data_IF_099168772274
#
_entry.id   IF_099168772274
#
_cell.length_a   1.000
_cell.length_b   1.000
_cell.length_c   1.000
_cell.angle_alpha   90.00
_cell.angle_beta   90.00
_cell.angle_gamma   90.00
#
_symmetry.space_group_name_H-M   'P 1'
#
loop_
_entity.id
_entity.type
_entity.pdbx_description
1 polymer ?
#
# COMPACT_ATOMS: atom_id res chain seq x y z
N UNK A 1 -27.99 17.87 -46.70
CA UNK A 1 -26.57 18.54 -46.17
C UNK A 1 -26.50 18.12 -44.49
N UNK A 2 -27.73 18.02 -43.89
CA UNK A 2 -27.43 17.62 -42.04
C UNK A 2 -27.21 16.09 -41.70
N UNK A 3 -27.32 15.42 -42.51
CA UNK A 3 -26.88 14.31 -42.38
C UNK A 3 -25.27 13.80 -42.84
N UNK A 4 -24.48 14.38 -44.02
CA UNK A 4 -22.84 14.44 -43.84
C UNK A 4 -22.32 15.36 -42.77
N UNK A 5 -23.53 16.20 -42.18
CA UNK A 5 -22.08 16.93 -41.03
C UNK A 5 -22.34 16.00 -39.72
N UNK A 6 -23.55 15.53 -39.71
CA UNK A 6 -23.71 14.33 -38.50
C UNK A 6 -22.10 13.27 -38.48
N UNK A 7 -22.33 12.70 -39.72
CA UNK A 7 -20.79 12.09 -39.91
C UNK A 7 -19.94 12.12 -39.58
N UNK A 8 -20.03 13.18 -40.47
CA UNK A 8 -18.17 14.02 -39.82
C UNK A 8 -17.84 14.49 -38.06
N UNK A 9 -19.01 14.80 -37.71
CA UNK A 9 -18.76 14.89 -36.41
C UNK A 9 -18.79 13.81 -35.39
N UNK A 10 -19.34 12.79 -35.54
CA UNK A 10 -19.31 11.40 -35.27
C UNK A 10 -17.87 10.91 -35.30
N UNK A 11 -17.71 10.84 -36.87
CA UNK A 11 -16.19 10.49 -37.14
C UNK A 11 -14.54 10.91 -36.63
N UNK A 12 -14.92 12.57 -36.61
CA UNK A 12 -14.22 13.85 -35.62
C UNK A 12 -14.17 12.87 -33.80
N UNK A 13 -15.12 13.28 -33.43
CA UNK A 13 -15.45 12.46 -31.73
C UNK A 13 -14.49 10.92 -31.91
N UNK A 14 -14.82 9.84 -32.75
CA UNK A 14 -14.30 8.37 -32.95
C UNK A 14 -12.91 8.73 -32.58
N UNK A 15 -11.94 9.81 -33.87
CA UNK A 15 -10.76 9.74 -33.97
C UNK A 15 -10.60 10.30 -32.31
N UNK A 16 -10.71 11.53 -32.02
CA UNK A 16 -10.34 12.11 -30.68
C UNK A 16 -10.27 10.63 -29.72
N UNK A 17 -10.94 10.11 -29.48
CA UNK A 17 -11.17 8.95 -28.59
C UNK A 17 -10.25 7.56 -29.00
N UNK A 18 -9.83 7.55 -29.94
CA UNK A 18 -8.79 6.54 -30.31
C UNK A 18 -7.19 7.01 -30.17
N UNK A 19 -7.29 8.60 -30.95
CA UNK A 19 -5.98 9.27 -30.13
C UNK A 19 -5.56 9.22 -28.71
N UNK A 20 -6.47 9.70 -28.08
CA UNK A 20 -6.28 9.26 -26.26
C UNK A 20 -6.55 8.14 -25.93
N UNK A 21 -6.79 7.19 -26.43
CA UNK A 21 -6.65 5.68 -25.64
C UNK A 21 -5.28 5.26 -26.33
N UNK A 22 -5.10 5.62 -27.19
CA UNK A 22 -3.28 5.06 -27.61
C UNK A 22 -2.22 6.00 -27.28
N UNK A 23 -2.84 7.25 -26.97
CA UNK A 23 -1.62 8.19 -26.17
C UNK A 23 -1.85 7.61 -24.52
N UNK A 24 -2.85 7.50 -24.30
CA UNK A 24 -3.24 6.77 -22.91
C UNK A 24 -2.23 5.40 -23.03
N UNK A 25 -2.15 4.17 -23.44
CA UNK A 25 -1.53 3.33 -24.10
C UNK A 25 0.17 3.63 -23.83
N UNK A 26 0.17 4.48 -24.81
CA UNK A 26 1.73 4.80 -25.01
C UNK A 26 2.37 5.43 -23.51
N UNK A 27 1.53 5.91 -22.99
CA UNK A 27 1.95 6.67 -21.57
C UNK A 27 2.09 6.09 -20.41
N UNK A 28 1.28 4.91 -20.46
CA UNK A 28 1.35 3.96 -19.53
C UNK A 28 2.43 2.69 -20.09
N UNK A 29 2.66 2.59 -21.02
CA UNK A 29 3.80 1.84 -21.56
C UNK A 29 5.26 2.57 -21.12
N UNK A 30 5.43 3.80 -21.37
CA UNK A 30 6.73 4.29 -20.94
C UNK A 30 6.53 4.45 -19.25
N UNK A 31 5.69 4.60 -19.06
CA UNK A 31 5.72 4.75 -17.41
C UNK A 31 6.00 3.52 -16.93
N UNK A 32 5.69 2.51 -17.03
CA UNK A 32 5.98 0.71 -16.94
C UNK A 32 7.03 0.90 -17.50
N UNK A 33 7.75 1.31 -18.53
CA UNK A 33 9.26 1.36 -18.72
C UNK A 33 9.94 2.74 -18.35
N UNK A 34 9.55 3.54 -17.71
CA UNK A 34 10.65 4.31 -17.01
C UNK A 34 11.20 4.22 -16.09
N UNK A 35 12.66 4.66 -15.47
CA UNK A 35 13.03 4.98 -13.98
C UNK A 35 11.89 4.69 -12.73
N UNK A 36 10.88 5.58 -12.89
CA UNK A 36 9.73 5.86 -12.39
C UNK A 36 9.30 4.60 -11.84
N UNK A 37 8.08 3.93 -13.22
CA UNK A 37 7.45 2.69 -13.25
C UNK A 37 8.49 1.44 -12.69
N UNK A 38 9.70 1.65 -12.47
CA UNK A 38 10.48 0.66 -12.03
C UNK A 38 10.76 0.76 -10.71
N UNK A 39 10.51 1.87 -10.04
CA UNK A 39 10.83 2.19 -8.28
C UNK A 39 9.19 2.27 -8.14
N UNK A 40 8.12 2.29 -8.87
CA UNK A 40 6.64 1.92 -8.35
C UNK A 40 6.36 0.79 -8.55
N UNK A 41 6.88 -0.10 -9.07
CA UNK A 41 6.80 -1.62 -9.46
C UNK A 41 7.29 -2.32 -7.83
N UNK A 42 9.22 -1.71 -7.90
CA UNK A 42 9.49 -2.76 -6.94
C UNK A 42 8.89 -2.06 -5.28
N UNK A 43 8.02 -1.08 -5.46
CA UNK A 43 7.50 -0.28 -4.01
C UNK A 43 6.42 -1.78 -4.03
N UNK A 44 5.74 -1.80 -5.27
CA UNK A 44 4.34 -2.76 -4.95
C UNK A 44 4.93 -3.89 -4.28
N UNK A 45 5.99 -4.46 -4.84
CA UNK A 45 6.35 -5.70 -4.70
C UNK A 45 6.30 -6.02 -3.15
N UNK A 46 7.72 -5.17 -2.70
CA UNK A 46 7.73 -5.16 -1.16
C UNK A 46 6.64 -4.73 -0.22
N UNK A 47 6.10 -4.48 -1.06
CA UNK A 47 4.55 -3.96 -0.33
C UNK A 47 3.65 -5.29 0.04
N UNK A 48 3.55 -6.05 -1.42
CA UNK A 48 2.99 -7.14 -1.11
C UNK A 48 3.85 -8.41 -0.44
N UNK A 49 5.09 -8.49 -0.24
CA UNK A 49 5.73 -8.93 0.55
C UNK A 49 5.27 -8.41 1.85
N UNK A 50 5.72 -7.78 2.42
CA UNK A 50 5.14 -7.15 3.36
C UNK A 50 4.09 -7.27 4.40
N UNK A 51 2.88 -7.50 3.31
CA UNK A 51 1.55 -7.79 3.50
C UNK A 51 1.55 -9.25 3.75
N UNK A 52 2.31 -10.17 2.66
CA UNK A 52 2.22 -11.79 2.61
C UNK A 52 3.16 -11.81 4.18
N UNK A 53 4.35 -11.22 4.58
CA UNK A 53 4.31 -11.64 6.12
C UNK A 53 3.38 -11.40 7.04
N UNK A 54 2.75 -10.01 6.99
CA UNK A 54 1.82 -9.75 8.26
C UNK A 54 0.65 -10.72 8.40
N UNK A 55 0.33 -11.22 7.22
CA UNK A 55 -0.55 -12.80 7.42
C UNK A 55 0.01 -13.80 7.47
N UNK A 56 0.92 -13.81 7.03
CA UNK A 56 2.25 -14.89 7.36
C UNK A 56 2.25 -14.72 9.16
N UNK A 57 2.65 -13.79 9.76
CA UNK A 57 2.55 -13.56 11.27
C UNK A 57 1.36 -13.88 11.69
N UNK A 58 -0.06 -12.96 11.18
CA UNK A 58 -1.37 -13.56 12.25
C UNK A 58 -1.48 -14.48 12.29
N UNK A 59 -1.14 -15.50 11.02
CA UNK A 59 -1.82 -16.94 10.75
C UNK A 59 -0.57 -18.14 12.08
N UNK A 60 0.42 -17.60 11.87
CA UNK A 60 1.75 -18.40 12.91
C UNK A 60 1.05 -18.21 14.80
N UNK A 61 1.47 -16.68 14.73
CA UNK A 61 0.64 -16.14 16.14
C UNK A 61 -0.85 -16.63 16.24
N UNK A 62 -0.54 -17.99 17.25
CA UNK A 62 -2.14 -18.29 17.33
C UNK A 62 -2.94 -17.33 18.03
N UNK A 63 -3.71 -17.16 16.96
CA UNK A 63 -4.79 -16.05 17.14
C UNK A 63 -5.68 -16.25 18.64
N UNK A 64 -5.93 -17.62 19.01
CA UNK A 64 -6.10 -18.32 20.12
C UNK A 64 -5.63 -17.68 21.37
N UNK A 65 -4.52 -17.54 21.19
CA UNK A 65 -3.46 -16.76 22.41
C UNK A 65 -3.86 -15.54 23.05
N UNK A 66 -4.42 -15.02 21.74
CA UNK A 66 -5.02 -13.40 22.01
C UNK A 66 -6.85 -13.66 22.29
N UNK A 67 -6.54 -13.37 24.23
CA UNK A 67 -7.75 -13.25 24.46
C UNK A 67 -8.82 -11.81 23.68
N UNK A 68 -8.03 -10.86 23.82
CA UNK A 68 -8.77 -9.52 23.36
C UNK A 68 -7.94 -8.51 22.71
N UNK A 69 -8.45 -7.77 21.87
CA UNK A 69 -7.41 -7.11 21.14
C UNK A 69 -6.75 -6.31 21.87
N UNK A 70 -6.97 -5.87 23.16
CA UNK A 70 -5.77 -5.63 24.57
C UNK A 70 -4.40 -6.03 24.22
N UNK A 71 -4.30 -7.32 23.95
CA UNK A 71 -3.07 -7.75 23.83
C UNK A 71 -2.47 -7.74 22.84
N UNK A 72 -2.74 -6.77 21.89
CA UNK A 72 -1.86 -6.61 20.61
C UNK A 72 -1.28 -5.62 21.26
N UNK A 73 -1.08 -4.93 22.10
CA UNK A 73 -0.23 -3.97 22.74
C UNK A 73 0.50 -5.25 23.35
N UNK A 74 0.98 -6.11 23.82
CA UNK A 74 1.96 -7.12 24.18
C UNK A 74 3.38 -6.77 23.19
N UNK A 75 3.01 -6.85 22.38
CA UNK A 75 3.76 -6.72 20.56
C UNK A 75 4.38 -5.55 20.02
N UNK A 76 3.94 -4.84 20.98
CA UNK A 76 4.43 -2.92 21.31
C UNK A 76 5.97 -3.20 21.73
N UNK A 77 6.26 -4.12 22.38
CA UNK A 77 7.56 -4.25 22.53
C UNK A 77 8.73 -4.24 22.22
N UNK A 78 8.16 -5.11 21.00
CA UNK A 78 9.04 -5.34 19.84
C UNK A 78 9.33 -3.70 18.87
N UNK A 79 10.01 -3.44 18.61
CA UNK A 79 9.93 -2.31 17.86
C UNK A 79 9.75 -2.30 16.59
N UNK A 80 10.32 -3.39 16.22
CA UNK A 80 9.75 -4.08 14.43
C UNK A 80 8.33 -4.12 14.18
N UNK A 81 7.52 -4.98 15.40
CA UNK A 81 5.97 -5.35 15.24
C UNK A 81 5.35 -3.97 15.00
N UNK A 82 6.29 -3.03 15.63
CA UNK A 82 5.31 -1.65 16.43
C UNK A 82 5.86 -0.77 15.22
N UNK A 83 7.08 -0.45 14.34
CA UNK A 83 7.35 -0.25 13.13
C UNK A 83 6.48 -0.46 12.21
N UNK A 84 6.04 -1.76 12.08
CA UNK A 84 5.37 -3.03 11.12
C UNK A 84 4.15 -2.32 11.08
N UNK A 85 3.32 -2.60 12.09
CA UNK A 85 2.16 -1.79 12.47
C UNK A 85 1.63 -0.34 12.32
N UNK A 86 2.37 0.32 12.59
CA UNK A 86 2.52 1.97 12.18
C UNK A 86 2.50 1.89 10.62
N UNK A 87 3.29 1.30 9.96
CA UNK A 87 3.61 0.93 8.60
C UNK A 87 2.69 0.86 7.64
N UNK A 88 1.96 0.12 8.10
CA UNK A 88 -0.16 -0.56 7.45
C UNK A 88 -0.88 0.45 7.84
N UNK A 89 -1.17 0.54 9.20
CA UNK A 89 -1.90 1.60 9.51
C UNK A 89 -1.88 2.66 8.24
N UNK A 90 -0.85 3.34 8.29
CA UNK A 90 -0.62 4.76 7.29
C UNK A 90 -0.79 4.59 6.28
N UNK A 91 -0.37 3.35 5.34
CA UNK A 91 -0.47 2.78 4.10
C UNK A 91 -2.07 2.96 4.06
N UNK A 92 -3.01 1.88 4.67
CA UNK A 92 -4.02 2.00 4.48
C UNK A 92 -5.29 3.31 4.41
N UNK A 93 -4.45 4.41 5.66
CA UNK A 93 -4.98 5.29 5.46
C UNK A 93 -4.36 6.37 4.29
N UNK A 94 -3.79 5.51 3.32
CA UNK A 94 -3.19 6.86 1.75
C UNK A 94 -2.43 7.99 2.34
N UNK A 95 -1.39 8.02 2.96
CA UNK A 95 -0.21 8.84 3.65
C UNK A 95 0.55 9.04 2.67
N UNK A 96 0.59 10.37 1.86
CA UNK A 96 1.75 10.62 1.00
C UNK A 96 2.88 10.00 1.83
N UNK A 97 4.20 9.24 1.31
CA UNK A 97 4.51 8.75 0.12
C UNK A 97 4.20 7.63 -0.14
N UNK A 98 3.24 6.62 0.55
CA UNK A 98 2.86 5.40 0.77
C UNK A 98 1.96 4.89 -0.39
N UNK A 99 1.92 3.88 -0.89
CA UNK A 99 1.44 2.77 -2.10
C UNK A 99 -0.29 3.33 -1.60
N UNK A 100 -0.80 3.48 -0.54
CA UNK A 100 -2.51 3.61 -0.37
C UNK A 100 -2.64 4.70 -0.93
N UNK A 101 -1.93 5.89 -0.88
CA UNK A 101 -2.18 7.25 -1.42
C UNK A 101 -2.00 7.04 -3.07
N UNK A 102 -1.22 6.40 -3.40
CA UNK A 102 -1.17 6.79 -5.01
C UNK A 102 -1.91 5.38 -5.88
N UNK A 103 -2.77 4.68 -5.33
CA UNK A 103 -3.80 3.90 -5.16
C UNK A 103 -5.52 4.49 -5.22
N UNK A 104 -5.56 5.48 -4.21
CA UNK A 104 -6.43 6.24 -3.86
C UNK A 104 -6.50 7.54 -4.90
N UNK A 105 -5.65 7.74 -5.26
CA UNK A 105 -5.24 8.73 -6.42
C UNK A 105 -5.77 8.54 -7.77
N UNK A 106 -5.47 7.31 -8.10
CA UNK A 106 -5.66 6.85 -9.18
C UNK A 106 -7.46 7.03 -9.22
N UNK A 107 -7.64 5.97 -8.41
CA UNK A 107 -9.30 5.75 -7.87
C UNK A 107 -10.26 7.09 -8.17
N UNK A 108 -9.29 8.64 -7.63
CA UNK A 108 -9.97 9.83 -8.05
C UNK A 108 -9.74 10.07 -9.38
N UNK A 109 -8.74 10.08 -9.96
CA UNK A 109 -8.05 10.74 -11.02
C UNK A 109 -9.32 9.73 -11.73
N UNK A 110 -9.95 8.37 -11.97
CA UNK A 110 -10.65 8.18 -12.84
C UNK A 110 -11.99 8.28 -12.66
N UNK A 111 -12.78 8.41 -11.29
CA UNK A 111 -13.84 9.45 -10.96
C UNK A 111 -13.68 10.79 -11.35
N UNK A 112 -12.99 12.12 -11.49
CA UNK A 112 -12.86 12.76 -12.01
C UNK A 112 -12.70 12.58 -13.62
N UNK A 113 -12.44 11.95 -14.76
CA UNK A 113 -12.56 12.04 -16.34
C UNK A 113 -14.19 11.21 -16.28
N UNK A 114 -14.82 10.72 -15.39
CA UNK A 114 -16.14 10.13 -15.48
C UNK A 114 -16.91 11.26 -15.29
N UNK A 115 -16.41 12.48 -14.97
CA UNK A 115 -17.47 13.70 -14.21
C UNK A 115 -18.37 13.44 -13.29
N UNK A 116 -18.27 12.15 -12.43
CA UNK A 116 -19.21 12.05 -11.70
C UNK A 116 -19.18 12.69 -10.35
N UNK A 117 -19.58 13.79 -9.99
CA UNK A 117 -19.19 14.68 -8.99
C UNK A 117 -19.98 14.24 -7.72
N UNK A 118 -21.26 13.35 -7.93
CA UNK A 118 -21.77 12.53 -6.62
C UNK A 118 -20.81 11.42 -6.07
N UNK A 119 -20.36 11.08 -6.95
CA UNK A 119 -19.59 9.46 -6.41
C UNK A 119 -18.26 9.98 -6.03
N UNK A 120 -17.53 11.09 -6.72
CA UNK A 120 -16.03 11.87 -6.35
C UNK A 120 -16.46 12.28 -4.46
N UNK A 121 -18.04 12.92 -4.02
CA UNK A 121 -17.78 13.62 -2.80
C UNK A 121 -18.24 12.40 -2.18
N UNK A 122 -19.08 11.29 -2.52
CA UNK A 122 -19.01 10.24 -1.40
C UNK A 122 -18.16 9.66 -1.58
N UNK A 123 -17.15 9.44 -2.35
CA UNK A 123 -15.47 9.06 -1.93
C UNK A 123 -14.64 9.48 -1.29
N UNK A 124 -14.56 10.97 -1.23
CA UNK A 124 -13.48 12.01 -0.83
C UNK A 124 -14.18 11.57 0.74
N UNK A 125 -15.74 11.29 0.92
CA UNK A 125 -16.34 11.43 2.99
C UNK A 125 -15.90 10.32 3.05
N UNK A 126 -16.17 9.27 2.52
CA UNK A 126 -15.35 7.78 2.95
C UNK A 126 -13.98 7.85 3.15
N UNK A 127 -13.01 8.42 2.66
CA UNK A 127 -11.49 8.57 2.68
C UNK A 127 -11.24 9.64 4.09
N UNK A 128 -11.91 10.70 4.25
CA UNK A 128 -11.63 11.17 5.03
C UNK A 128 -11.84 10.14 6.55
N UNK A 129 -13.17 9.71 6.28
CA UNK A 129 -13.75 8.65 7.81
C UNK A 129 -12.48 7.53 8.15
N UNK A 130 -11.85 7.06 6.74
CA UNK A 130 -11.16 6.22 7.21
C UNK A 130 -9.92 6.54 7.30
N UNK A 131 -9.08 7.81 7.22
CA UNK A 131 -8.48 8.53 7.56
C UNK A 131 -8.33 8.55 9.16
N UNK A 132 -9.78 9.26 9.52
CA UNK A 132 -9.60 9.49 11.26
C UNK A 132 -9.59 7.92 11.78
N UNK A 133 -10.48 6.81 11.53
CA UNK A 133 -9.84 5.87 11.89
C UNK A 133 -8.60 4.98 11.89
N UNK A 134 -8.03 5.47 10.90
CA UNK A 134 -6.47 4.96 10.74
C UNK A 134 -5.73 5.69 12.02
N UNK A 135 -5.89 6.51 11.66
CA UNK A 135 -4.85 7.65 12.34
C UNK A 135 -5.29 7.65 14.28
N UNK A 136 -6.35 6.78 14.30
CA UNK A 136 -6.83 7.47 15.75
C UNK A 136 -6.04 5.96 16.25
N UNK A 137 -6.34 4.97 15.80
CA UNK A 137 -5.82 3.45 15.74
C UNK A 137 -3.84 3.38 16.21
N UNK A 138 -3.90 3.85 14.93
CA UNK A 138 -2.38 4.25 15.04
C UNK A 138 -1.57 5.18 16.70
N UNK A 139 -2.60 6.17 16.93
CA UNK A 139 -2.43 7.20 18.24
C UNK A 139 -2.80 6.25 19.29
N UNK A 140 -3.31 5.84 19.45
CA UNK A 140 -3.82 4.95 20.61
C UNK A 140 -2.51 3.61 20.55
N UNK A 141 -1.90 3.37 19.20
CA UNK A 141 -0.80 2.18 19.23
C UNK A 141 0.28 3.10 20.02
N UNK A 142 0.40 4.11 19.59
CA UNK A 142 1.86 5.01 19.61
C UNK A 142 1.50 5.36 21.55
N UNK A 143 0.88 5.96 22.05
CA UNK A 143 -0.16 6.49 23.46
C UNK A 143 0.40 5.78 24.61
N UNK A 144 0.25 4.14 24.05
CA UNK A 144 -0.48 3.74 25.32
C UNK A 144 0.98 3.09 26.02
N UNK A 145 1.30 3.39 27.09
CA UNK A 145 2.34 2.75 27.91
C UNK A 145 2.99 1.36 27.81
N UNK A 146 4.02 0.86 27.73
CA UNK A 146 4.44 -0.19 27.53
C UNK A 146 3.98 -1.17 28.21
N UNK A 147 3.36 -2.30 27.62
CA UNK A 147 3.07 -3.48 28.52
C UNK A 147 4.00 -3.69 29.47
N UNK A 148 3.50 -3.92 31.05
CA UNK A 148 4.85 -4.33 32.02
C UNK A 148 5.63 -5.89 31.11
N UNK A 149 6.74 -5.66 30.96
CA UNK A 149 7.88 -6.31 30.79
C UNK A 149 7.91 -8.23 30.82
N UNK A 150 7.35 -8.41 31.99
CA UNK A 150 6.66 -9.44 32.33
C UNK A 150 5.67 -10.14 31.38
N UNK A 151 5.13 -9.54 31.72
CA UNK A 151 2.88 -9.64 30.39
C UNK A 151 3.83 -10.07 28.67
N UNK A 152 4.73 -9.32 28.62
CA UNK A 152 5.41 -9.20 27.24
C UNK A 152 6.07 -10.56 27.12
N UNK A 153 7.18 -11.32 28.09
CA UNK A 153 7.88 -12.34 28.33
C UNK A 153 7.11 -13.48 28.37
N UNK A 154 6.15 -13.64 29.25
CA UNK A 154 5.62 -14.71 29.38
C UNK A 154 4.37 -15.19 27.85
N UNK A 155 4.27 -13.64 26.96
CA UNK A 155 3.63 -13.95 25.41
C UNK A 155 4.54 -14.06 24.94
N UNK A 156 5.71 -13.83 24.77
CA UNK A 156 7.08 -14.19 23.69
C UNK A 156 7.56 -15.92 24.45
N UNK A 157 7.58 -16.21 25.11
CA UNK A 157 7.74 -17.66 25.85
C UNK A 157 6.64 -18.17 24.97
N UNK A 158 5.22 -18.12 25.20
CA UNK A 158 4.52 -18.86 24.09
C UNK A 158 4.15 -18.69 22.84
N UNK A 159 4.56 -17.50 22.49
CA UNK A 159 4.50 -16.81 21.27
C UNK A 159 6.18 -17.49 20.43
N UNK A 160 6.72 -18.57 20.33
CA UNK A 160 7.84 -19.60 20.09
C UNK A 160 8.68 -18.00 19.32
N UNK A 161 9.91 -17.35 20.62
CA UNK A 161 10.66 -16.38 20.25
C UNK A 161 11.51 -16.73 18.87
N UNK A 162 11.43 -18.18 18.57
CA UNK A 162 12.53 -18.33 17.17
C UNK A 162 11.64 -17.70 16.34
N UNK A 163 10.02 -17.84 15.90
CA UNK A 163 9.10 -17.21 15.18
C UNK A 163 9.23 -15.48 15.06
N UNK A 164 9.69 -15.01 16.11
CA UNK A 164 9.81 -13.63 15.96
C UNK A 164 10.84 -12.96 15.56
N UNK A 165 11.79 -14.02 16.02
CA UNK A 165 13.40 -13.50 15.26
C UNK A 165 13.75 -13.87 13.76
N UNK A 166 12.63 -15.23 13.71
CA UNK A 166 13.03 -15.10 12.05
C UNK A 166 11.87 -14.12 11.13
N UNK A 167 10.53 -13.63 11.61
CA UNK A 167 10.27 -12.91 11.39
C UNK A 167 11.19 -11.62 11.09
N UNK A 168 11.47 -11.04 12.40
CA UNK A 168 12.39 -9.88 12.49
C UNK A 168 13.70 -9.79 11.14
N UNK A 169 14.22 -11.01 11.65
CA UNK A 169 15.32 -11.30 10.18
C UNK A 169 15.36 -11.10 8.87
N UNK A 170 13.75 -11.49 8.50
CA UNK A 170 13.07 -11.68 7.15
C UNK A 170 13.09 -10.24 6.78
N UNK A 171 12.42 -8.99 7.48
CA UNK A 171 12.10 -8.00 7.77
C UNK A 171 13.15 -7.50 7.72
N UNK A 172 14.12 -7.07 8.48
CA UNK A 172 15.95 -6.91 8.00
C UNK A 172 16.44 -7.08 6.93
N UNK A 173 16.11 -8.04 6.44
CA UNK A 173 17.06 -8.28 4.93
C UNK A 173 15.88 -7.89 3.86
N UNK A 174 14.69 -7.11 4.10
CA UNK A 174 13.50 -6.90 3.38
C UNK A 174 14.10 -5.14 3.28
N UNK A 175 13.89 -4.56 4.53
CA UNK A 175 14.84 -3.43 4.52
C UNK A 175 16.18 -3.47 3.55
N UNK A 176 17.19 -4.05 4.11
CA UNK A 176 17.95 -3.80 3.34
C UNK A 176 17.89 -4.00 1.96
N UNK A 177 17.25 -4.93 1.43
CA UNK A 177 16.76 -5.06 0.25
C UNK A 177 16.32 -3.87 -0.71
N UNK A 178 15.37 -3.28 0.16
CA UNK A 178 14.83 -1.35 -0.48
C UNK A 178 15.89 -0.67 -0.93
N UNK A 179 17.18 -0.50 -0.19
CA UNK A 179 18.52 -0.17 -0.23
C UNK A 179 19.23 -0.50 -1.44
N UNK A 180 19.38 -1.98 -1.69
CA UNK A 180 20.42 -2.25 -2.15
C UNK A 180 19.72 -2.70 -3.75
N UNK A 181 18.18 -2.89 -3.77
CA UNK A 181 17.56 -2.76 -4.86
C UNK A 181 17.51 -1.91 -5.90
N UNK A 182 17.22 -0.58 -5.48
CA UNK A 182 17.51 0.63 -6.07
C UNK A 182 18.03 0.47 -7.26
N UNK A 183 19.29 0.08 -6.52
CA UNK A 183 20.68 0.74 -8.11
C UNK A 183 20.56 -0.88 -8.99
N UNK A 184 20.31 -1.86 -8.49
CA UNK A 184 20.58 -3.51 -9.30
C UNK A 184 19.43 -3.85 -9.89
N UNK A 185 18.73 -3.55 -9.38
CA UNK A 185 17.11 -3.41 -9.89
C UNK A 185 16.52 -2.79 -11.22
N UNK A 186 17.22 -1.11 -11.30
CA UNK A 186 17.68 -0.76 -11.83
C UNK A 186 18.49 -0.93 -13.52
N UNK A 187 19.77 -1.84 -13.20
CA UNK A 187 20.75 -2.65 -14.19
C UNK A 187 19.85 -3.51 -14.74
N UNK A 188 19.48 -4.60 -13.77
CA UNK A 188 18.81 -5.42 -14.18
C UNK A 188 17.60 -5.26 -15.27
N UNK A 189 16.69 -3.80 -15.15
CA UNK A 189 15.45 -3.23 -16.03
C UNK A 189 16.32 -3.31 -17.59
N UNK A 190 17.77 -2.66 -17.17
CA UNK A 190 17.74 -2.29 -18.46
C UNK A 190 19.18 -2.97 -19.05
N UNK A 191 19.39 -4.45 -18.75
CA UNK A 191 19.38 -5.35 -19.01
C UNK A 191 18.51 -6.17 -20.05
N UNK A 192 17.03 -5.98 -20.40
CA UNK A 192 15.80 -6.93 -20.23
C UNK A 192 15.60 -6.24 -21.51
N UNK A 193 15.91 -4.40 -21.73
CA UNK A 193 14.87 -3.83 -22.71
C UNK A 193 15.86 -3.02 -23.08
#
# INVERSE_FOLDING_TARGET
>A
MRAHLLHCELAFSFGKYFYSTSFLNLLMINLMFSKLGAIFFLNLALYLLALALFFFFLFNVKVALLKSVSQIYYFNNIFFFKFFVLIFFLNLAGIPPLLGFFLKFLIFFFLFFKTNLAFILIFLGFNMATLFFYLSTVKSFVNRKQASVLNSFNFFIRAELSFLYFFNFFYFFLFFAFFFLDSTFLIFLNLFF
#
